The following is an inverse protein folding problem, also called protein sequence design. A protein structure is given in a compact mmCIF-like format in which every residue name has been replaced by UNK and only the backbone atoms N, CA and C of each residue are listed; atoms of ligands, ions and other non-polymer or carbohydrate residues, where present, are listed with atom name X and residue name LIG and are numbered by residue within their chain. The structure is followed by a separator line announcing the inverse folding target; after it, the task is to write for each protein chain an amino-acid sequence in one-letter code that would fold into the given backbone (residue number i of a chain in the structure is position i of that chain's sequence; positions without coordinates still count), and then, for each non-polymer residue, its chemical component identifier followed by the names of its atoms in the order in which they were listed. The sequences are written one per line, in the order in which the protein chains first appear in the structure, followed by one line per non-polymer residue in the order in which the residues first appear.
data_IF_952751751325
#
_entry.id   IF_952751751325
#
_cell.length_a   1.000
_cell.length_b   1.000
_cell.length_c   1.000
_cell.angle_alpha   90.00
_cell.angle_beta   90.00
_cell.angle_gamma   90.00
#
_symmetry.space_group_name_H-M   'P 1'
#
loop_
_entity.id
_entity.type
_entity.pdbx_description
1 polymer ?
#
# COMPACT_ATOMS: atom_id res chain seq x y z
N UNK A 1 -33.26 -15.05 16.56
CA UNK A 1 -32.58 -14.77 15.28
C UNK A 1 -30.92 -15.47 16.34
N UNK A 2 -30.91 -16.61 15.51
CA UNK A 2 -29.71 -17.10 15.71
C UNK A 2 -28.18 -16.31 15.56
N UNK A 3 -27.29 -15.89 16.08
CA UNK A 3 -25.89 -15.76 16.01
C UNK A 3 -25.13 -17.03 15.24
N UNK A 4 -24.51 -16.32 14.56
CA UNK A 4 -23.93 -17.16 13.64
C UNK A 4 -22.14 -17.37 14.55
N UNK A 5 -21.98 -18.31 15.06
CA UNK A 5 -20.48 -18.17 15.79
C UNK A 5 -19.52 -18.49 15.36
N UNK A 6 -19.54 -19.11 13.69
CA UNK A 6 -18.19 -19.81 13.07
C UNK A 6 -18.39 -18.35 11.96
N UNK A 7 -17.07 -17.69 11.89
CA UNK A 7 -16.44 -16.82 11.27
C UNK A 7 -15.46 -17.26 10.71
N UNK A 8 -15.27 -17.00 9.23
CA UNK A 8 -14.02 -17.27 8.56
C UNK A 8 -12.61 -16.48 9.41
N UNK A 9 -11.55 -17.09 9.90
CA UNK A 9 -10.60 -16.85 10.35
C UNK A 9 -9.73 -15.75 9.30
N UNK A 10 -9.92 -14.42 8.98
CA UNK A 10 -9.07 -13.54 7.89
C UNK A 10 -7.89 -13.80 8.83
N UNK A 11 -6.78 -14.83 8.31
CA UNK A 11 -5.94 -14.21 8.31
C UNK A 11 -5.11 -12.96 7.45
N UNK A 12 -4.23 -12.32 8.57
CA UNK A 12 -4.03 -10.81 7.54
C UNK A 12 -2.66 -11.03 6.20
N UNK A 13 -2.00 -12.74 6.33
CA UNK A 13 -1.02 -13.17 5.47
C UNK A 13 -2.08 -13.83 4.40
N UNK A 14 -1.63 -12.99 3.27
CA UNK A 14 -2.01 -13.17 2.04
C UNK A 14 -0.98 -14.00 1.23
N UNK A 15 -1.24 -15.55 0.99
CA UNK A 15 -0.51 -16.83 0.53
C UNK A 15 0.73 -16.20 -0.75
N UNK A 16 -0.23 -15.22 -1.40
CA UNK A 16 1.42 -14.91 -2.48
C UNK A 16 2.04 -13.74 -1.89
N UNK A 17 1.59 -13.09 -0.66
CA UNK A 17 3.45 -12.26 -0.31
C UNK A 17 3.66 -13.42 0.67
N UNK A 18 3.52 -14.25 1.36
CA UNK A 18 4.05 -15.27 1.88
C UNK A 18 4.85 -16.16 0.94
N UNK A 19 4.84 -16.61 -0.08
CA UNK A 19 5.15 -17.18 -0.91
C UNK A 19 6.05 -16.35 -2.02
N UNK A 20 6.82 -15.00 -1.56
CA UNK A 20 7.34 -13.83 -2.27
C UNK A 20 9.01 -14.63 -2.08
N UNK A 21 9.91 -14.62 -2.47
CA UNK A 21 11.14 -14.21 -1.62
C UNK A 21 11.43 -12.90 -1.16
N UNK A 22 12.66 -12.75 -0.06
CA UNK A 22 12.99 -11.82 0.80
C UNK A 22 12.90 -10.73 0.26
N UNK A 23 11.61 -9.77 1.05
CA UNK A 23 11.41 -8.33 0.08
C UNK A 23 12.14 -7.24 0.64
N UNK A 24 13.03 -6.26 0.59
CA UNK A 24 13.97 -5.32 0.42
C UNK A 24 12.61 -4.82 1.84
N UNK A 25 13.06 -4.16 2.44
CA UNK A 25 12.34 -2.64 2.84
C UNK A 25 12.09 -1.61 1.83
N UNK A 26 10.99 -0.95 1.69
CA UNK A 26 11.21 0.20 0.95
C UNK A 26 12.08 1.18 1.66
N UNK A 27 12.72 1.73 0.78
CA UNK A 27 13.68 3.29 1.36
C UNK A 27 13.13 4.10 1.56
N UNK A 28 13.55 4.41 3.25
CA UNK A 28 12.73 5.52 4.01
C UNK A 28 13.33 6.69 3.26
N UNK A 29 12.07 7.99 3.13
CA UNK A 29 11.90 8.72 2.80
C UNK A 29 13.24 9.85 3.67
N UNK A 30 14.29 10.50 2.87
CA UNK A 30 15.07 11.27 3.56
C UNK A 30 15.04 12.79 3.56
N UNK A 31 14.61 13.70 4.39
CA UNK A 31 14.41 14.83 4.73
C UNK A 31 13.49 15.31 3.98
N UNK A 32 13.70 16.91 3.80
CA UNK A 32 11.72 17.40 3.49
C UNK A 32 11.90 17.35 1.83
N UNK A 33 10.94 16.70 1.95
CA UNK A 33 10.20 16.51 -0.05
C UNK A 33 9.13 17.18 -0.31
N UNK A 34 8.88 17.42 -1.58
CA UNK A 34 7.67 18.20 -2.10
C UNK A 34 7.29 17.62 -3.31
N UNK A 35 6.10 17.40 -3.05
CA UNK A 35 5.40 16.51 -4.25
C UNK A 35 4.09 17.16 -4.72
N UNK A 36 3.44 16.82 -6.01
CA UNK A 36 1.92 17.47 -6.46
C UNK A 36 0.91 16.71 -5.40
N UNK A 37 1.46 15.22 -5.60
CA UNK A 37 0.23 14.84 -4.47
C UNK A 37 1.22 13.35 -3.78
N UNK A 38 0.55 13.35 -2.25
CA UNK A 38 1.27 12.18 -1.30
C UNK A 38 0.32 11.28 -1.33
N UNK A 39 0.00 9.91 -1.74
CA UNK A 39 -0.30 9.09 -1.02
C UNK A 39 -0.62 8.18 0.21
N UNK A 40 -0.81 8.52 1.22
CA UNK A 40 -0.42 8.01 2.50
C UNK A 40 -0.87 6.59 2.74
N UNK A 41 -0.28 5.54 3.04
CA UNK A 41 -0.34 4.27 3.28
C UNK A 41 -0.12 3.52 1.79
N UNK A 42 1.54 2.85 2.03
CA UNK A 42 1.41 1.92 0.80
C UNK A 42 1.07 0.03 0.62
N UNK A 43 0.16 0.31 1.06
CA UNK A 43 -1.36 -0.72 1.07
C UNK A 43 -1.43 -1.39 -0.81
N UNK A 44 -2.13 -2.20 -0.60
CA UNK A 44 -3.06 -2.23 -1.84
C UNK A 44 -3.77 -1.39 -2.38
N UNK A 45 -4.39 -0.75 -1.71
CA UNK A 45 -4.98 0.53 -2.13
C UNK A 45 -4.82 1.87 -2.48
N UNK A 46 -3.11 2.23 -1.69
CA UNK A 46 -2.65 3.16 -1.95
C UNK A 46 -1.88 3.14 -3.32
N UNK A 47 -0.99 1.54 -3.22
CA UNK A 47 -0.29 1.56 -4.34
C UNK A 47 -1.58 1.39 -5.96
N UNK A 48 -2.72 1.64 -5.69
CA UNK A 48 -3.64 1.42 -6.84
C UNK A 48 -3.88 2.68 -7.11
N UNK A 49 -4.20 3.85 -6.34
CA UNK A 49 -4.28 5.16 -6.11
C UNK A 49 -3.02 5.76 -6.90
N UNK A 50 -1.88 5.49 -6.32
CA UNK A 50 -0.54 6.18 -6.72
C UNK A 50 -0.43 5.64 -8.06
N UNK A 51 -0.46 4.43 -8.72
CA UNK A 51 -0.50 4.09 -10.27
C UNK A 51 -1.45 4.87 -11.25
N UNK A 52 -3.05 5.04 -10.24
CA UNK A 52 -3.95 5.81 -11.32
C UNK A 52 -3.45 6.97 -11.61
N UNK A 53 -3.18 7.78 -10.34
CA UNK A 53 -2.89 8.82 -10.70
C UNK A 53 -1.50 8.85 -11.55
N UNK A 54 -0.84 8.15 -11.61
CA UNK A 54 0.71 8.16 -12.75
C UNK A 54 0.13 7.84 -13.92
N UNK A 55 -0.90 7.36 -14.39
CA UNK A 55 -2.27 7.13 -15.60
C UNK A 55 -2.16 8.63 -16.06
N UNK A 56 -3.19 9.24 -15.06
CA UNK A 56 -4.02 10.13 -15.14
C UNK A 56 -3.00 11.67 -15.55
N UNK A 57 -2.34 11.49 -14.49
CA UNK A 57 -1.21 12.75 -14.67
C UNK A 57 0.38 12.17 -14.85
N UNK A 58 1.22 11.58 -15.82
CA UNK A 58 2.08 11.26 -15.63
C UNK A 58 3.56 12.50 -15.62
N UNK A 59 3.44 13.29 -15.23
CA UNK A 59 4.51 14.63 -15.50
C UNK A 59 4.23 15.24 -13.65
N UNK A 60 3.04 14.24 -13.21
CA UNK A 60 2.94 14.88 -11.49
C UNK A 60 3.74 14.08 -10.47
N UNK A 61 4.70 14.72 -9.74
CA UNK A 61 5.48 13.77 -8.84
C UNK A 61 4.51 13.67 -7.75
N UNK A 62 4.63 12.00 -7.81
CA UNK A 62 3.64 11.35 -6.40
C UNK A 62 4.52 10.39 -5.95
N UNK A 63 4.57 10.32 -4.60
CA UNK A 63 5.23 8.96 -3.69
C UNK A 63 3.87 8.55 -3.05
N UNK A 64 4.09 7.13 -2.74
CA UNK A 64 3.20 6.74 -0.97
C UNK A 64 4.47 6.91 -0.24
N UNK A 65 3.60 7.26 0.87
CA UNK A 65 4.29 7.19 2.27
C UNK A 65 3.62 6.10 2.61
N UNK A 66 4.29 5.44 4.03
CA UNK A 66 4.13 4.31 4.54
C UNK A 66 4.64 5.27 6.21
N UNK A 67 4.15 5.29 7.13
CA UNK A 67 5.19 4.86 8.64
C UNK A 67 5.55 3.74 8.92
N UNK A 68 6.76 2.99 8.28
CA UNK A 68 7.26 2.06 9.21
C UNK A 68 6.84 1.30 10.76
#
# INVERSE_FOLDING_TARGET
MGAVTLLPRTRRDNGWFETLPEVLPAAPLVGPTEADVVVVGAGFTGLAAARRLGELRPDARSFCWRRD
#
